data_IF_780515317415
#
_entry.id   IF_780515317415
#
_cell.length_a   1.000
_cell.length_b   1.000
_cell.length_c   1.000
_cell.angle_alpha   90.00
_cell.angle_beta   90.00
_cell.angle_gamma   90.00
#
_symmetry.space_group_name_H-M   'P 1'
#
loop_
_entity.id
_entity.type
_entity.pdbx_description
1 polymer ?
#
# COMPACT_ATOMS: atom_id res chain seq x y z
N UNK A 1 -14.05 -2.65 -2.95
CA UNK A 1 -13.02 -3.01 -2.53
C UNK A 1 -13.30 -1.04 -1.53
N UNK A 2 -13.72 -1.14 -0.28
CA UNK A 2 -13.80 0.16 0.09
C UNK A 2 -12.42 0.41 0.63
N UNK A 3 -11.78 1.50 -0.13
CA UNK A 3 -10.69 2.08 0.20
C UNK A 3 -10.43 2.03 1.78
N UNK A 4 -9.06 2.13 2.38
CA UNK A 4 -9.27 2.53 3.50
C UNK A 4 -9.61 3.85 4.11
N UNK A 5 -9.92 5.02 2.76
CA UNK A 5 -10.13 6.20 2.92
C UNK A 5 -11.89 6.37 3.03
N UNK A 6 -12.59 5.76 2.90
CA UNK A 6 -14.19 5.77 3.01
C UNK A 6 -14.47 4.90 4.27
N UNK A 7 -14.51 5.32 4.96
CA UNK A 7 -15.19 5.14 6.01
C UNK A 7 -17.19 5.32 5.49
N UNK A 8 -17.71 4.10 5.18
CA UNK A 8 -19.24 4.51 5.27
C UNK A 8 -19.84 5.57 5.77
N UNK A 9 -19.95 6.63 4.88
CA UNK A 9 -20.58 7.98 5.77
C UNK A 9 -19.81 9.32 5.32
N UNK A 10 -18.78 9.42 5.79
CA UNK A 10 -17.31 10.42 5.53
C UNK A 10 -17.37 11.38 4.40
N UNK A 11 -18.19 11.10 3.13
CA UNK A 11 -18.19 12.15 2.74
C UNK A 11 -19.16 13.36 2.93
N UNK A 12 -19.18 14.66 2.92
CA UNK A 12 -19.55 15.46 3.74
C UNK A 12 -20.64 15.54 2.72
N UNK A 13 -21.75 15.95 3.40
CA UNK A 13 -22.85 16.31 2.69
C UNK A 13 -22.97 17.68 1.59
N UNK A 14 -22.20 17.96 1.93
CA UNK A 14 -22.19 19.23 0.93
C UNK A 14 -21.06 18.68 -0.75
N UNK A 15 -20.28 17.82 -0.66
CA UNK A 15 -19.28 17.43 -1.89
C UNK A 15 -20.76 16.23 -2.56
N UNK A 16 -21.47 15.46 -1.32
CA UNK A 16 -22.09 14.89 -2.00
C UNK A 16 -23.29 15.51 -3.27
N UNK A 17 -23.68 16.59 -2.36
CA UNK A 17 -24.73 17.18 -3.32
C UNK A 17 -23.73 17.84 -4.66
N UNK A 18 -22.54 18.48 -4.13
CA UNK A 18 -21.73 18.73 -5.42
C UNK A 18 -21.71 17.86 -6.47
N UNK A 19 -21.06 16.70 -5.84
CA UNK A 19 -21.00 15.48 -6.95
C UNK A 19 -22.30 14.88 -7.56
N UNK A 20 -23.54 14.88 -6.78
CA UNK A 20 -24.69 14.83 -7.97
C UNK A 20 -25.49 15.61 -8.74
N UNK A 21 -25.25 17.53 -8.44
CA UNK A 21 -25.29 18.09 -9.58
C UNK A 21 -24.46 18.24 -10.73
N UNK A 22 -23.04 17.75 -10.57
CA UNK A 22 -22.21 17.28 -11.47
C UNK A 22 -23.02 16.41 -12.53
N UNK A 23 -23.33 15.24 -12.01
CA UNK A 23 -24.09 14.28 -12.54
C UNK A 23 -25.21 14.17 -13.21
N UNK A 24 -25.95 15.11 -12.84
CA UNK A 24 -26.99 15.80 -13.50
C UNK A 24 -27.26 16.71 -14.92
N UNK A 25 -25.67 16.99 -14.82
CA UNK A 25 -25.15 18.23 -15.76
C UNK A 25 -25.17 17.03 -17.23
N UNK A 26 -25.34 15.59 -17.28
CA UNK A 26 -24.51 15.01 -18.08
C UNK A 26 -23.60 14.70 -18.88
N UNK A 27 -23.15 14.34 -19.68
CA UNK A 27 -21.63 13.78 -20.19
C UNK A 27 -20.82 15.22 -20.81
N UNK A 28 -19.99 16.04 -19.85
CA UNK A 28 -19.56 17.06 -20.31
C UNK A 28 -17.81 16.45 -20.26
N UNK A 29 -17.12 16.60 -21.53
CA UNK A 29 -15.66 16.14 -21.77
C UNK A 29 -14.61 16.24 -20.38
N UNK A 30 -15.32 17.66 -19.94
CA UNK A 30 -14.54 18.03 -18.18
C UNK A 30 -14.84 17.48 -16.87
N UNK A 31 -16.20 16.48 -16.87
CA UNK A 31 -17.23 16.02 -15.93
C UNK A 31 -15.93 15.28 -15.09
N UNK A 32 -15.05 14.66 -15.23
CA UNK A 32 -14.23 13.43 -14.91
C UNK A 32 -13.14 14.69 -13.73
N UNK A 33 -12.47 15.54 -14.94
CA UNK A 33 -12.00 16.48 -14.42
C UNK A 33 -11.96 17.32 -13.06
N UNK A 34 -13.39 17.97 -13.26
CA UNK A 34 -14.20 18.63 -12.50
C UNK A 34 -14.32 17.76 -11.26
N UNK A 35 -14.59 16.93 -11.44
CA UNK A 35 -14.87 15.43 -10.12
C UNK A 35 -13.75 14.81 -9.70
N UNK A 36 -12.55 14.91 -9.91
CA UNK A 36 -11.35 14.98 -9.69
C UNK A 36 -10.96 16.12 -8.46
N UNK A 37 -10.98 17.38 -9.22
CA UNK A 37 -10.68 17.96 -8.49
C UNK A 37 -11.61 18.51 -7.40
N UNK A 38 -12.91 18.50 -7.58
CA UNK A 38 -13.51 18.57 -6.13
C UNK A 38 -13.05 17.25 -5.33
N UNK A 39 -12.83 16.49 -5.35
CA UNK A 39 -12.21 15.39 -4.51
C UNK A 39 -11.09 15.23 -4.25
N UNK A 40 -9.77 15.72 -5.11
CA UNK A 40 -8.88 16.47 -4.59
C UNK A 40 -8.57 17.45 -2.97
N UNK A 41 -9.44 18.22 -3.32
CA UNK A 41 -9.67 20.01 -2.77
C UNK A 41 -10.46 19.20 -1.38
N UNK A 42 -11.40 18.17 -1.18
CA UNK A 42 -11.32 17.46 -0.27
C UNK A 42 -10.50 16.82 0.61
N UNK A 43 -10.02 15.71 -0.08
CA UNK A 43 -9.06 15.12 0.28
C UNK A 43 -7.92 15.62 1.08
N UNK A 44 -7.66 17.25 0.72
CA UNK A 44 -6.41 17.90 1.31
C UNK A 44 -7.20 18.78 2.37
N UNK A 45 -8.10 18.95 2.30
CA UNK A 45 -8.93 19.59 3.59
C UNK A 45 -9.01 18.91 5.23
N UNK A 46 -9.05 17.52 4.70
CA UNK A 46 -9.21 16.32 5.00
C UNK A 46 -7.53 16.28 6.48
N UNK A 47 -6.70 16.33 5.24
CA UNK A 47 -5.49 16.09 5.77
C UNK A 47 -5.06 17.38 6.60
N UNK A 48 -5.59 18.38 6.12
CA UNK A 48 -4.89 19.71 7.03
C UNK A 48 -5.97 19.68 8.60
N UNK A 49 -6.96 19.25 8.32
CA UNK A 49 -8.31 19.28 9.55
C UNK A 49 -7.79 18.34 10.66
N UNK A 50 -6.96 17.41 10.17
CA UNK A 50 -6.15 16.30 11.18
C UNK A 50 -5.29 15.29 10.61
N UNK A 51 -4.09 15.98 10.29
CA UNK A 51 -2.32 15.68 9.68
C UNK A 51 -2.10 14.64 10.83
N UNK A 52 -2.33 14.12 12.30
CA UNK A 52 -2.20 12.83 12.72
C UNK A 52 -2.37 11.62 12.20
N UNK A 53 -3.84 11.92 12.12
CA UNK A 53 -4.45 10.69 11.59
C UNK A 53 -4.27 10.64 10.44
N UNK A 54 -3.63 11.19 9.20
CA UNK A 54 -3.47 11.00 7.96
C UNK A 54 -2.00 9.82 8.19
N UNK A 55 -1.20 10.83 8.79
CA UNK A 55 0.13 9.50 9.02
C UNK A 55 0.08 8.69 9.68
N UNK A 56 -0.76 8.49 10.72
CA UNK A 56 -0.61 7.41 11.33
C UNK A 56 -1.52 6.37 10.31
N UNK A 57 -2.57 6.76 9.67
CA UNK A 57 -2.96 5.91 8.77
C UNK A 57 -1.40 5.65 7.57
N UNK A 58 -0.92 6.35 7.14
CA UNK A 58 0.24 6.19 6.17
C UNK A 58 1.03 5.05 6.77
N UNK A 59 1.24 5.33 7.51
CA UNK A 59 2.31 4.56 8.75
C UNK A 59 1.55 2.79 8.92
N UNK A 60 0.47 2.94 9.07
CA UNK A 60 -0.53 1.34 8.95
C UNK A 60 -0.69 0.88 7.80
N UNK A 61 -1.02 1.78 6.36
CA UNK A 61 -0.80 1.31 5.11
C UNK A 61 0.29 0.62 4.70
N UNK A 62 2.05 1.30 4.99
CA UNK A 62 3.02 0.90 4.90
C UNK A 62 3.16 -0.58 5.44
N UNK A 63 3.00 -0.81 6.82
CA UNK A 63 2.90 -2.23 7.64
C UNK A 63 2.20 -3.28 7.22
N UNK A 64 0.98 -2.52 6.46
CA UNK A 64 0.20 -3.24 5.80
C UNK A 64 0.72 -4.18 4.57
N UNK A 65 1.81 -3.23 3.74
CA UNK A 65 1.94 -3.71 2.63
C UNK A 65 3.52 -4.24 3.09
N UNK A 66 4.15 -4.44 3.95
CA UNK A 66 5.23 -5.52 4.27
C UNK A 66 4.09 -7.18 4.71
N UNK A 67 3.59 -7.13 5.44
CA UNK A 67 2.81 -7.91 6.69
C UNK A 67 2.21 -8.04 6.04
N UNK A 68 0.54 -7.78 6.72
CA UNK A 68 -0.88 -8.41 6.26
C UNK A 68 -1.32 -7.00 6.45
N UNK A 69 -2.98 -6.94 5.44
CA UNK A 69 -4.15 -6.02 5.17
C UNK A 69 -4.99 -6.55 6.81
N UNK A 70 -4.95 -5.66 7.39
CA UNK A 70 -5.84 -6.04 9.30
C UNK A 70 -6.97 -6.02 8.34
N UNK A 71 -7.43 -5.32 7.59
CA UNK A 71 -8.81 -4.62 7.33
C UNK A 71 -9.18 -5.14 5.90
N UNK A 72 -8.47 -6.16 5.54
CA UNK A 72 -8.62 -6.78 4.27
C UNK A 72 -10.36 -7.28 4.13
N UNK A 73 -11.27 -6.90 3.24
CA UNK A 73 -12.45 -7.39 3.01
C UNK A 73 -12.41 -8.27 1.77
N UNK A 74 -11.21 -9.10 1.44
CA UNK A 74 -11.23 -10.09 0.40
C UNK A 74 -11.77 -11.64 1.05
N UNK A 75 -12.52 -12.46 0.34
CA UNK A 75 -12.79 -13.64 0.69
C UNK A 75 -11.42 -14.85 1.13
N UNK A 76 -12.05 -15.35 1.82
CA UNK A 76 -10.58 -16.19 2.44
C UNK A 76 -8.84 -15.53 2.50
N UNK A 77 -9.30 -14.08 2.80
CA UNK A 77 -7.41 -13.23 3.20
C UNK A 77 -6.94 -14.08 4.47
N UNK A 78 -7.79 -14.01 5.35
CA UNK A 78 -7.19 -14.45 7.12
C UNK A 78 -6.99 -15.89 6.38
N UNK A 79 -7.16 -17.11 6.01
CA UNK A 79 -6.62 -17.90 5.79
C UNK A 79 -5.31 -18.24 6.40
N UNK A 80 -4.86 -19.64 7.02
CA UNK A 80 -3.63 -19.60 8.06
C UNK A 80 -2.77 -19.74 6.84
N UNK A 81 -3.08 -20.82 5.38
CA UNK A 81 -2.44 -20.99 4.31
C UNK A 81 -2.12 -19.67 3.80
N UNK A 82 -2.60 -18.59 3.60
CA UNK A 82 -2.41 -17.62 2.84
C UNK A 82 -1.40 -16.39 3.82
N UNK A 83 -1.36 -16.52 5.33
CA UNK A 83 -1.23 -15.31 6.51
C UNK A 83 0.64 -16.26 6.19
N UNK A 84 0.62 -17.73 6.80
CA UNK A 84 1.77 -18.06 7.41
C UNK A 84 2.84 -17.58 6.53
N UNK A 85 2.90 -18.08 5.32
CA UNK A 85 3.88 -17.86 4.58
C UNK A 85 4.11 -16.37 3.78
N UNK A 86 3.14 -15.76 4.11
CA UNK A 86 3.37 -13.76 3.87
C UNK A 86 3.88 -13.65 4.96
N UNK A 87 3.69 -14.01 5.85
CA UNK A 87 4.54 -13.17 7.58
C UNK A 87 6.19 -13.72 7.34
N UNK A 88 6.12 -15.33 7.49
CA UNK A 88 7.62 -15.71 6.95
C UNK A 88 8.46 -15.19 5.96
N UNK A 89 7.89 -14.72 4.93
CA UNK A 89 8.64 -14.17 3.77
C UNK A 89 8.74 -12.69 3.96
N UNK A 90 7.44 -11.59 5.03
CA UNK A 90 8.09 -10.36 5.56
C UNK A 90 9.65 -10.51 6.17
N UNK A 91 8.99 -11.65 7.01
CA UNK A 91 10.39 -11.13 8.53
C UNK A 91 11.62 -11.86 7.25
N UNK A 92 11.69 -13.04 6.50
CA UNK A 92 12.74 -13.18 5.97
C UNK A 92 13.24 -12.22 5.17
N UNK A 93 12.69 -11.06 4.37
CA UNK A 93 12.53 -9.80 3.90
C UNK A 93 13.89 -8.93 4.56
N UNK A 94 13.04 -8.84 6.02
CA UNK A 94 13.10 -7.92 6.63
C UNK A 94 14.62 -8.11 6.78
N UNK A 95 14.80 -9.54 7.72
CA UNK A 95 16.39 -9.87 7.94
C UNK A 95 17.31 -9.71 7.42
N UNK A 96 16.69 -10.29 5.47
CA UNK A 96 17.37 -9.76 4.66
C UNK A 96 18.23 -8.68 4.10
N UNK A 97 17.64 -7.47 4.38
CA UNK A 97 17.36 -6.00 4.29
C UNK A 97 18.95 -5.63 5.04
N UNK A 98 18.93 -5.97 6.09
CA UNK A 98 19.53 -5.97 7.25
C UNK A 98 21.01 -6.30 6.69
N UNK A 99 20.99 -7.60 6.16
CA UNK A 99 22.74 -8.18 5.93
C UNK A 99 22.92 -8.07 4.81
N UNK A 100 22.03 -7.57 4.13
CA UNK A 100 22.73 -7.07 2.53
C UNK A 100 22.62 -5.93 2.53
N UNK A 101 22.67 -4.95 3.31
CA UNK A 101 22.91 -3.54 3.90
C UNK A 101 24.35 -3.44 4.35
N UNK A 102 24.94 -4.42 5.30
CA UNK A 102 26.25 -4.68 6.14
C UNK A 102 27.25 -5.02 4.87
N UNK A 103 26.59 -5.94 4.10
CA UNK A 103 27.32 -6.51 2.69
C UNK A 103 27.77 -5.04 2.00
N UNK A 104 27.02 -4.52 1.79
CA UNK A 104 27.67 -3.18 1.02
C UNK A 104 27.61 -4.18 -0.73
N UNK A 105 26.62 -4.34 -0.98
CA UNK A 105 26.64 -4.94 -2.57
C UNK A 105 25.90 -4.25 -2.98
N UNK A 106 26.06 -3.51 -4.49
CA UNK A 106 25.60 -2.13 -5.20
C UNK A 106 24.40 -2.56 -5.96
N UNK A 107 24.33 -4.31 -6.44
CA UNK A 107 23.07 -4.55 -6.63
C UNK A 107 21.69 -4.86 -5.62
N UNK A 108 22.26 -5.20 -4.40
CA UNK A 108 20.69 -5.48 -3.64
C UNK A 108 20.46 -3.88 -3.29
N UNK A 109 21.35 -3.12 -3.05
CA UNK A 109 21.12 -1.47 -2.36
C UNK A 109 19.86 -1.06 -3.64
N UNK A 110 20.11 -1.27 -4.96
CA UNK A 110 18.85 -0.95 -6.15
C UNK A 110 17.93 -1.91 -5.47
N UNK A 111 17.75 -3.24 -5.13
CA UNK A 111 16.10 -3.61 -4.77
C UNK A 111 15.83 -3.21 -3.59
N UNK A 112 16.56 -2.88 -3.11
CA UNK A 112 16.54 -2.34 -1.38
C UNK A 112 15.71 -1.25 -1.73
N UNK A 113 16.47 -0.49 -2.44
CA UNK A 113 15.95 0.84 -2.80
C UNK A 113 14.10 1.29 -3.11
N UNK A 114 14.07 0.33 -4.58
CA UNK A 114 13.00 -0.01 -4.97
C UNK A 114 11.69 -0.76 -4.41
N UNK A 115 12.52 -1.67 -3.25
CA UNK A 115 11.61 -2.33 -2.54
C UNK A 115 10.64 -0.82 -1.38
N UNK A 116 11.94 -0.16 -1.24
CA UNK A 116 10.90 0.74 0.05
C UNK A 116 10.61 1.45 -0.67
N UNK A 117 10.97 2.05 -1.65
CA UNK A 117 10.56 2.97 -2.42
C UNK A 117 8.83 2.96 -2.99
N UNK A 118 8.74 1.55 -3.63
CA UNK A 118 7.37 1.19 -3.95
C UNK A 118 6.57 1.49 -2.19
N UNK A 119 6.89 0.58 -1.57
CA UNK A 119 6.58 0.55 -0.26
C UNK A 119 5.57 2.08 0.30
N UNK A 120 7.00 2.86 0.17
CA UNK A 120 6.53 4.68 0.58
C UNK A 120 5.43 5.10 -0.50
N UNK A 121 5.53 4.42 -1.73
CA UNK A 121 4.30 5.36 -2.47
C UNK A 121 3.14 4.78 -2.74
N UNK A 122 3.21 3.08 -2.56
CA UNK A 122 2.00 3.12 -2.65
C UNK A 122 1.19 3.16 -1.21
N UNK A 123 1.73 2.85 -0.28
CA UNK A 123 0.92 3.49 0.77
C UNK A 123 0.44 4.83 1.36
N UNK A 124 0.50 5.87 0.07
CA UNK A 124 -0.14 6.99 -0.03
C UNK A 124 -1.39 6.70 -1.07
N UNK A 125 -1.74 5.46 -1.91
CA UNK A 125 -2.75 4.90 -2.33
C UNK A 125 -3.78 3.85 -1.74
N UNK A 126 -4.43 3.22 -2.52
CA UNK A 126 -5.18 1.84 -2.13
C UNK A 126 -3.94 0.85 -2.12
N UNK A 127 -4.92 0.09 -0.86
CA UNK A 127 -3.72 -1.54 -0.86
C UNK A 127 -4.59 -2.25 -1.45
N UNK A 128 -4.09 -2.43 -2.70
CA UNK A 128 -4.78 -3.60 -3.37
C UNK A 128 -3.68 -4.95 -3.37
N UNK A 129 -4.11 -5.73 -3.02
CA UNK A 129 -3.18 -7.21 -3.19
C UNK A 129 -2.49 -7.55 -4.34
N UNK A 130 -3.17 -7.29 -5.67
CA UNK A 130 -2.01 -7.03 -7.03
C UNK A 130 -1.38 -5.83 -6.82
N UNK A 131 -0.84 -5.29 -6.19
CA UNK A 131 0.25 -4.07 -6.20
C UNK A 131 1.74 -4.58 -5.08
N UNK A 132 0.66 -5.95 -4.75
CA UNK A 132 1.77 -6.11 -3.76
C UNK A 132 2.35 -7.14 -4.75
N UNK A 133 2.34 -8.09 -5.66
CA UNK A 133 2.85 -8.74 -6.70
C UNK A 133 4.35 -8.51 -6.91
N UNK A 134 4.08 -7.38 -7.36
CA UNK A 134 5.92 -6.57 -7.59
C UNK A 134 7.09 -7.52 -6.51
N UNK A 135 6.36 -6.54 -5.22
CA UNK A 135 6.74 -6.29 -4.47
C UNK A 135 7.62 -8.02 -3.49
N UNK A 136 6.37 -9.14 -3.91
CA UNK A 136 6.51 -10.36 -3.74
C UNK A 136 7.33 -11.03 -4.29
N UNK A 137 7.92 -10.91 -5.59
CA UNK A 137 8.95 -11.32 -6.45
C UNK A 137 10.82 -10.71 -5.69
N UNK A 138 10.69 -9.53 -5.48
CA UNK A 138 11.87 -9.01 -4.47
C UNK A 138 11.73 -9.77 -3.22
N UNK A 139 11.21 -9.56 -2.21
CA UNK A 139 10.59 -10.55 -1.16
C UNK A 139 11.08 -11.87 -1.65
N UNK A 140 10.94 -12.44 -2.30
CA UNK A 140 11.63 -13.86 -2.10
C UNK A 140 12.94 -13.86 -3.17
N UNK A 141 13.58 -12.87 -3.85
CA UNK A 141 14.99 -13.05 -3.99
C UNK A 141 15.61 -12.83 -3.09
N UNK A 142 15.39 -11.65 -2.04
CA UNK A 142 15.90 -11.68 -0.96
C UNK A 142 16.57 -12.36 -0.20
N UNK A 143 14.94 -13.52 0.40
CA UNK A 143 14.99 -14.40 1.29
C UNK A 143 15.86 -15.55 0.57
N UNK A 144 15.62 -15.89 -0.65
CA UNK A 144 16.58 -16.89 -1.10
C UNK A 144 18.18 -16.49 -0.98
N UNK A 145 18.26 -15.71 -1.27
CA UNK A 145 19.43 -15.27 -1.69
C UNK A 145 20.37 -15.33 -0.07
N UNK A 146 19.39 -15.03 1.09
CA UNK A 146 19.95 -15.05 2.57
C UNK A 146 19.80 -16.58 2.79
N UNK A 147 18.62 -17.25 2.12
CA UNK A 147 18.78 -19.19 2.62
C UNK A 147 20.18 -19.89 1.80
N UNK A 148 20.31 -19.67 1.02
CA UNK A 148 21.61 -19.90 0.15
C UNK A 148 22.81 -19.31 0.90
N UNK A 149 22.73 -18.55 1.13
CA UNK A 149 24.20 -17.72 1.88
C UNK A 149 24.54 -18.66 3.48
N UNK A 150 23.31 -19.15 3.84
CA UNK A 150 23.40 -19.77 5.37
C UNK A 150 23.16 -20.95 5.37
N UNK A 151 22.76 -21.72 3.77
CA UNK A 151 22.66 -23.44 3.85
C UNK A 151 23.57 -23.57 2.25
N UNK A 152 24.54 -23.56 2.22
CA UNK A 152 25.35 -23.52 1.09
C UNK A 152 25.03 -25.09 0.60
N UNK A 153 24.52 -26.43 1.27
CA UNK A 153 23.55 -27.44 0.81
C UNK A 153 22.85 -27.55 0.14
N UNK A 154 21.66 -26.58 0.32
CA UNK A 154 20.59 -26.41 -0.69
C UNK A 154 20.99 -26.36 -1.84
#
# INVERSE_FOLDING_TARGET
GVGMFRIPGEIVPEVKIKLKELESLGPVKKHDLIKDKILLDQAIKFIEDDPQRYIVLYFKKALSFIFIDINSTYPNYYSILNIIPKILLSITTIIGIFMLLRLKINLFNYFIFYYLANIGLFSFFFILPRYNLSLLSIQIIISLYILKKYKPNL
#
